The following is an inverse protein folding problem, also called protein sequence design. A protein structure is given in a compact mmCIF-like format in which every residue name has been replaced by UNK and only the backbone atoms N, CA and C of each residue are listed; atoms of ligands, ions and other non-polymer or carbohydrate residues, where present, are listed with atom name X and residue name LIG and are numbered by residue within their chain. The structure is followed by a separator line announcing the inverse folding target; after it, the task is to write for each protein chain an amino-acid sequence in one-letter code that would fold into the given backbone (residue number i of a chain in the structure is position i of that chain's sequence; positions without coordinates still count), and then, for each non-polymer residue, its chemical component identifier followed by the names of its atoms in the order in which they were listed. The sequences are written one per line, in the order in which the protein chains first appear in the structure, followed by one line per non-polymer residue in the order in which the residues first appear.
data_IF_704513096215
#
_entry.id   IF_704513096215
#
_cell.length_a   1.000
_cell.length_b   1.000
_cell.length_c   1.000
_cell.angle_alpha   90.00
_cell.angle_beta   90.00
_cell.angle_gamma   90.00
#
_symmetry.space_group_name_H-M   'P 1'
#
loop_
_entity.id
_entity.type
_entity.pdbx_description
1 polymer ?
#
# COMPACT_ATOMS: atom_id res chain seq x y z
N UNK A 1 26.67 1.87 21.32
CA UNK A 1 26.46 3.09 20.66
C UNK A 1 26.00 3.41 18.96
N UNK A 2 25.01 3.74 19.21
CA UNK A 2 24.78 3.52 17.41
C UNK A 2 25.58 5.48 16.76
N UNK A 3 25.87 5.16 15.97
CA UNK A 3 26.61 6.41 15.64
C UNK A 3 25.83 7.40 14.99
N UNK A 4 26.22 8.88 15.05
CA UNK A 4 24.86 9.52 15.00
C UNK A 4 24.78 9.70 13.74
N UNK A 5 24.98 9.04 12.75
CA UNK A 5 24.41 8.96 11.55
C UNK A 5 23.41 7.68 11.31
N UNK A 6 23.73 6.78 12.39
CA UNK A 6 23.01 5.50 11.62
C UNK A 6 21.57 6.29 12.83
N UNK A 7 21.39 6.89 13.98
CA UNK A 7 20.00 7.16 14.26
C UNK A 7 19.20 8.46 13.51
N UNK A 8 20.55 9.47 12.44
CA UNK A 8 19.97 10.48 11.66
C UNK A 8 19.12 9.17 10.27
N UNK A 9 19.59 8.43 10.17
CA UNK A 9 19.04 7.56 8.91
C UNK A 9 17.64 6.88 9.04
N UNK A 10 17.66 6.30 11.22
CA UNK A 10 16.20 6.09 11.19
C UNK A 10 15.31 7.21 11.00
N UNK A 11 15.63 8.43 11.51
CA UNK A 11 14.63 9.22 12.02
C UNK A 11 14.20 9.72 10.60
N UNK A 12 14.61 9.84 9.51
CA UNK A 12 14.67 9.95 8.04
C UNK A 12 13.60 9.43 7.73
N UNK A 13 13.86 7.50 7.59
CA UNK A 13 13.24 6.75 7.43
C UNK A 13 11.45 6.06 8.06
N UNK A 14 11.77 6.66 9.14
CA UNK A 14 10.51 7.22 9.99
C UNK A 14 9.68 8.12 9.21
N UNK A 15 9.94 9.62 9.16
CA UNK A 15 9.86 11.01 8.49
C UNK A 15 9.06 10.79 7.52
N UNK A 16 9.67 10.04 6.79
CA UNK A 16 9.23 9.33 4.94
C UNK A 16 8.08 8.23 5.37
N UNK A 17 7.93 7.41 5.78
CA UNK A 17 6.63 6.44 6.35
C UNK A 17 5.72 7.17 6.86
N UNK A 18 5.63 8.34 8.04
CA UNK A 18 4.64 9.42 8.47
C UNK A 18 4.23 10.44 7.01
N UNK A 19 5.24 10.95 6.03
CA UNK A 19 4.77 11.04 5.00
C UNK A 19 3.82 10.44 3.89
N UNK A 20 4.39 9.68 3.90
CA UNK A 20 3.82 8.60 3.11
C UNK A 20 2.00 8.52 4.07
N UNK A 21 1.87 8.30 5.32
CA UNK A 21 0.47 8.08 5.97
C UNK A 21 0.09 9.38 5.93
N UNK A 22 0.21 10.09 5.94
CA UNK A 22 -0.01 11.79 5.93
C UNK A 22 -0.74 12.25 4.30
N UNK A 23 0.16 11.73 3.69
CA UNK A 23 -0.57 11.97 1.72
C UNK A 23 -1.34 10.78 1.98
N UNK A 24 -1.70 9.70 2.43
CA UNK A 24 -3.09 8.63 2.30
C UNK A 24 -4.03 9.70 2.55
N UNK A 25 -4.09 10.38 4.34
CA UNK A 25 -5.03 10.96 4.67
C UNK A 25 -5.23 11.99 4.32
N UNK A 26 -4.63 12.78 3.82
CA UNK A 26 -4.68 14.17 2.52
C UNK A 26 -5.55 13.69 1.22
N UNK A 27 -4.88 12.45 0.92
CA UNK A 27 -6.27 12.33 -0.85
C UNK A 27 -7.17 11.56 -0.22
N UNK A 28 -7.32 10.59 0.79
CA UNK A 28 -8.44 10.60 1.78
C UNK A 28 -9.70 11.64 1.64
N UNK A 29 -9.32 12.65 2.34
CA UNK A 29 -10.00 13.86 3.35
C UNK A 29 -10.57 14.69 1.47
N UNK A 30 -9.47 15.05 0.92
CA UNK A 30 -9.88 15.16 -0.60
C UNK A 30 -10.60 14.73 -1.31
N UNK A 31 -10.70 13.28 -1.50
CA UNK A 31 -11.34 12.54 -2.44
C UNK A 31 -12.91 12.76 -1.76
N UNK A 32 -13.09 12.46 -0.56
CA UNK A 32 -14.32 12.34 0.22
C UNK A 32 -15.09 13.90 0.38
N UNK A 33 -14.16 15.02 0.62
CA UNK A 33 -15.09 15.89 0.95
C UNK A 33 -15.08 16.86 0.04
N UNK A 34 -13.94 17.22 -1.04
CA UNK A 34 -14.54 17.81 -2.26
C UNK A 34 -15.34 17.30 -2.88
N UNK A 35 -14.95 15.72 -3.48
CA UNK A 35 -14.85 15.08 -4.65
C UNK A 35 -16.32 14.28 -4.32
N UNK A 36 -16.07 13.38 -3.67
CA UNK A 36 -17.53 12.73 -3.56
C UNK A 36 -18.79 13.54 -2.99
N UNK A 37 -18.49 14.29 -2.01
CA UNK A 37 -19.36 15.00 -1.81
C UNK A 37 -20.23 16.18 -2.45
N UNK A 38 -19.68 15.90 -4.20
CA UNK A 38 -20.17 17.44 -5.26
C UNK A 38 -20.44 16.39 -5.99
N UNK A 39 -19.84 15.29 -6.66
CA UNK A 39 -20.38 14.07 -7.71
C UNK A 39 -21.14 13.32 -7.19
N UNK A 40 -21.12 12.98 -5.97
CA UNK A 40 -21.82 11.44 -5.70
C UNK A 40 -21.56 10.13 -6.13
N UNK A 41 -20.50 10.18 -6.93
CA UNK A 41 -20.15 8.75 -7.65
C UNK A 41 -19.24 8.05 -6.53
N UNK A 42 -20.01 6.76 -6.68
CA UNK A 42 -19.49 5.89 -6.18
C UNK A 42 -18.25 5.23 -6.13
N UNK A 43 -17.37 5.37 -7.61
CA UNK A 43 -15.73 4.86 -8.16
C UNK A 43 -15.41 6.03 -7.25
N UNK A 44 -15.35 7.58 -6.26
CA UNK A 44 -14.69 8.42 -5.65
C UNK A 44 -14.42 8.04 -4.17
N UNK A 45 -15.94 7.41 -3.94
CA UNK A 45 -16.36 6.85 -2.31
C UNK A 45 -15.14 6.14 -2.51
N UNK A 46 -15.26 4.92 -3.05
CA UNK A 46 -14.37 3.48 -3.31
C UNK A 46 -12.82 4.30 -3.12
N UNK A 47 -12.63 4.76 -4.21
CA UNK A 47 -11.14 5.38 -3.81
C UNK A 47 -10.91 5.70 -2.69
N UNK A 48 -11.66 6.71 -1.91
CA UNK A 48 -11.48 7.66 -0.72
C UNK A 48 -11.17 6.30 0.31
N UNK A 49 -12.07 5.14 0.30
CA UNK A 49 -12.08 4.48 1.69
C UNK A 49 -10.53 3.76 1.70
N UNK A 50 -10.28 2.95 0.11
CA UNK A 50 -9.24 2.51 0.12
C UNK A 50 -8.06 3.18 0.43
N UNK A 51 -8.19 4.75 0.30
CA UNK A 51 -6.87 5.25 0.83
C UNK A 51 -7.08 5.55 2.56
N UNK A 52 -8.23 5.53 2.82
CA UNK A 52 -8.62 5.33 4.62
C UNK A 52 -7.87 3.91 5.06
N UNK A 53 -8.24 3.04 4.60
CA UNK A 53 -7.51 1.92 4.97
C UNK A 53 -6.47 1.57 4.60
N UNK A 54 -5.86 1.96 3.70
CA UNK A 54 -4.23 1.41 3.51
C UNK A 54 -3.59 2.79 4.91
N UNK A 55 -3.99 3.73 5.06
CA UNK A 55 -3.74 4.78 6.01
C UNK A 55 -3.59 4.19 7.09
N UNK A 56 -5.10 3.61 7.79
CA UNK A 56 -4.89 2.47 8.90
C UNK A 56 -3.86 1.21 8.47
N UNK A 57 -3.88 0.86 8.04
CA UNK A 57 -3.06 -0.43 7.37
C UNK A 57 -1.74 -0.43 7.92
N UNK A 58 -1.43 0.72 6.92
CA UNK A 58 0.32 1.47 7.52
C UNK A 58 0.49 2.06 8.82
N UNK A 59 -0.50 2.43 9.33
CA UNK A 59 -0.20 2.87 11.14
C UNK A 59 -0.24 1.23 11.86
N UNK A 60 -0.80 0.38 11.32
CA UNK A 60 -0.29 -0.46 12.03
C UNK A 60 1.15 -1.51 11.79
N UNK A 61 1.60 -1.41 10.08
CA UNK A 61 2.69 -1.83 9.66
C UNK A 61 4.02 -0.94 9.98
N UNK A 62 3.83 0.09 10.56
CA UNK A 62 4.52 1.58 10.98
C UNK A 62 4.77 1.14 12.80
N UNK A 63 3.65 0.63 13.49
CA UNK A 63 3.99 0.32 14.81
C UNK A 63 5.10 -1.10 14.62
N UNK A 64 4.53 -2.12 13.98
CA UNK A 64 5.47 -3.39 13.84
C UNK A 64 6.76 -3.26 13.53
N UNK A 65 6.86 -2.14 12.56
CA UNK A 65 8.21 -1.93 11.91
C UNK A 65 9.05 -1.54 12.31
N UNK A 66 8.54 -0.47 13.20
CA UNK A 66 9.61 0.24 14.01
C UNK A 66 9.65 0.18 15.45
N UNK A 67 8.82 -0.20 16.38
CA UNK A 67 8.40 -0.30 17.44
C UNK A 67 8.37 -1.68 17.93
N UNK A 68 7.94 -2.66 17.28
CA UNK A 68 7.92 -4.23 17.42
C UNK A 68 9.29 -5.20 16.51
N UNK A 69 10.04 -4.46 15.19
CA UNK A 69 10.73 -5.57 14.58
C UNK A 69 12.21 -4.94 15.09
N UNK A 70 12.57 -6.00 15.60
CA UNK A 70 14.75 -5.99 15.68
C UNK A 70 15.19 -5.57 14.53
N UNK A 71 14.67 -6.05 12.91
CA UNK A 71 15.67 -6.35 12.09
C UNK A 71 14.93 -4.96 11.55
N UNK A 72 14.35 -4.09 11.48
CA UNK A 72 13.79 -2.80 10.87
C UNK A 72 14.67 -1.89 10.00
N UNK A 73 16.27 -1.97 10.68
CA UNK A 73 16.82 -0.84 10.37
C UNK A 73 18.36 -1.67 10.05
N UNK A 74 18.75 -2.00 10.70
CA UNK A 74 19.48 -3.23 10.81
C UNK A 74 19.57 -4.53 10.77
N UNK A 75 20.46 -5.19 10.37
CA UNK A 75 20.46 -7.10 10.07
C UNK A 75 19.91 -7.39 11.89
N UNK A 76 20.18 -7.27 12.46
CA UNK A 76 19.89 -7.41 14.35
C UNK A 76 20.14 -6.39 15.38
N UNK A 77 19.15 -5.82 15.91
CA UNK A 77 19.55 -4.88 17.01
C UNK A 77 20.25 -4.88 18.51
N UNK A 78 19.45 -6.09 18.26
CA UNK A 78 19.44 -7.49 19.51
C UNK A 78 21.11 -7.92 19.68
N UNK A 79 21.27 -9.04 18.71
CA UNK A 79 23.04 -9.42 18.74
C UNK A 79 24.08 -7.97 18.52
N UNK A 80 23.56 -6.91 17.65
CA UNK A 80 24.82 -6.33 17.23
C UNK A 80 24.85 -4.90 18.28
N UNK A 81 23.84 -4.54 19.00
CA UNK A 81 23.38 -3.08 19.82
C UNK A 81 23.07 -3.64 21.42
N UNK A 82 22.34 -4.68 21.72
CA UNK A 82 22.20 -5.34 22.82
C UNK A 82 20.53 -4.38 23.34
N UNK A 83 20.10 -3.77 22.05
CA UNK A 83 19.26 -2.77 22.42
C UNK A 83 17.62 -3.94 22.10
N UNK A 84 16.59 -4.27 22.79
CA UNK A 84 15.42 -5.18 22.86
C UNK A 84 14.14 -3.65 22.31
N UNK A 85 13.57 -4.46 21.02
CA UNK A 85 12.66 -3.38 20.81
C UNK A 85 11.41 -3.04 21.91
N UNK A 86 10.82 -2.30 21.83
CA UNK A 86 10.09 -1.24 22.75
C UNK A 86 8.87 -2.85 22.71
N UNK A 87 8.61 -3.10 21.73
CA UNK A 87 7.01 -3.81 21.86
C UNK A 87 7.65 -5.40 21.84
N UNK A 88 7.01 -6.23 22.39
CA UNK A 88 7.43 -8.05 22.57
C UNK A 88 7.11 -8.62 21.39
N UNK A 89 6.17 -8.18 20.93
CA UNK A 89 5.55 -9.33 19.54
C UNK A 89 4.80 -8.12 18.03
N UNK A 90 5.43 -8.23 17.47
CA UNK A 90 5.59 -8.27 16.18
C UNK A 90 4.12 -8.44 15.18
N UNK A 91 3.84 -9.84 15.52
CA UNK A 91 3.03 -10.14 14.42
C UNK A 91 1.52 -10.00 14.68
N UNK A 92 0.69 -9.52 15.96
CA UNK A 92 -0.41 -8.89 15.82
C UNK A 92 -0.56 -7.65 15.01
N UNK A 93 0.61 -6.69 15.16
CA UNK A 93 0.62 -5.73 14.44
C UNK A 93 0.67 -5.95 12.89
N UNK A 94 1.76 -6.78 12.29
CA UNK A 94 1.17 -7.46 11.13
C UNK A 94 0.64 -7.88 10.29
N UNK A 95 -0.74 -8.59 10.99
CA UNK A 95 -1.70 -9.14 10.85
C UNK A 95 -3.07 -8.24 10.88
N UNK A 96 -3.01 -7.05 11.69
CA UNK A 96 -3.96 -6.35 11.57
C UNK A 96 -3.40 -4.99 10.54
N UNK A 97 -2.49 -4.81 10.08
CA UNK A 97 -1.95 -4.26 9.16
C UNK A 97 -2.29 -4.75 7.31
N UNK A 98 -2.10 -6.14 7.40
CA UNK A 98 -2.13 -6.84 6.10
C UNK A 98 -3.89 -7.04 6.26
N UNK A 99 -4.76 -6.74 6.98
CA UNK A 99 -5.95 -7.03 7.46
C UNK A 99 -6.89 -5.84 6.60
N UNK A 100 -6.43 -4.76 6.94
CA UNK A 100 -6.68 -3.17 6.11
C UNK A 100 -6.18 -3.39 4.91
N UNK A 101 -4.96 -3.30 4.77
CA UNK A 101 -4.78 -3.18 3.13
C UNK A 101 -5.20 -4.80 2.15
N UNK A 102 -5.61 -5.62 2.68
CA UNK A 102 -6.52 -6.52 2.00
C UNK A 102 -8.18 -5.89 2.07
N UNK A 103 -8.56 -5.09 3.05
CA UNK A 103 -9.55 -4.68 2.78
C UNK A 103 -9.91 -3.44 1.99
N UNK A 104 -8.56 -2.60 1.70
CA UNK A 104 -8.27 -1.88 0.56
C UNK A 104 -8.45 -2.35 -0.37
N UNK A 105 -7.25 -3.56 -1.04
CA UNK A 105 -7.50 -4.03 -2.34
C UNK A 105 -8.83 -4.41 -2.45
N UNK A 106 -9.70 -5.34 -1.58
CA UNK A 106 -11.58 -5.78 -1.66
C UNK A 106 -11.97 -4.67 -2.33
N UNK A 107 -11.71 -3.12 -1.93
CA UNK A 107 -12.42 -2.25 -2.16
C UNK A 107 -12.81 -1.74 -3.26
N UNK A 108 -11.35 -1.52 -3.90
CA UNK A 108 -10.84 -0.91 -4.83
C UNK A 108 -11.59 -2.31 -6.46
N UNK A 109 -10.63 -3.57 -6.18
CA UNK A 109 -11.52 -4.71 -6.75
C UNK A 109 -12.55 -4.91 -7.37
N UNK A 110 -14.04 -4.17 -5.93
CA UNK A 110 -14.73 -4.84 -5.79
C UNK A 110 -15.27 -3.95 -6.85
N UNK A 111 -15.11 -2.53 -6.47
CA UNK A 111 -15.60 -0.71 -8.12
C UNK A 111 -15.20 -1.48 -9.25
N UNK A 112 -13.43 -1.77 -9.52
CA UNK A 112 -13.62 -2.39 -10.57
C UNK A 112 -14.26 -3.03 -11.31
N UNK A 113 -14.63 -4.45 -10.53
CA UNK A 113 -15.85 -5.61 -11.26
C UNK A 113 -16.95 -5.08 -11.57
N UNK A 114 -17.29 -4.16 -11.24
CA UNK A 114 -18.19 -3.11 -10.93
C UNK A 114 -17.98 -2.62 -12.34
N UNK A 115 -16.95 -1.66 -12.82
CA UNK A 115 -17.13 -0.86 -13.57
C UNK A 115 -17.00 -1.63 -14.89
N UNK A 116 -16.17 -3.15 -15.04
CA UNK A 116 -16.42 -3.52 -16.04
C UNK A 116 -17.31 -4.08 -16.55
N UNK A 117 -17.94 -4.89 -15.56
CA UNK A 117 -18.74 -6.10 -15.85
C UNK A 117 -20.42 -5.45 -15.57
N UNK A 118 -21.06 -4.03 -14.80
CA UNK A 118 -21.81 -3.39 -14.66
C UNK A 118 -22.91 -4.35 -13.83
N UNK A 119 -22.30 -5.67 -13.19
CA UNK A 119 -23.25 -6.32 -12.81
C UNK A 119 -22.77 -6.26 -11.38
N UNK A 120 -23.62 -6.55 -10.11
CA UNK A 120 -23.46 -6.73 -9.01
C UNK A 120 -22.98 -7.95 -8.30
N UNK A 121 -23.14 -8.96 -9.07
CA UNK A 121 -22.50 -10.12 -8.55
C UNK A 121 -20.89 -10.10 -9.07
N UNK A 122 -20.25 -9.82 -10.02
CA UNK A 122 -19.29 -9.42 -10.48
C UNK A 122 -18.82 -8.49 -9.23
N UNK A 123 -19.20 -7.53 -9.00
CA UNK A 123 -18.22 -6.49 -7.52
C UNK A 123 -18.10 -7.71 -6.17
N UNK A 124 -18.95 -8.49 -6.28
CA UNK A 124 -18.86 -9.21 -4.90
C UNK A 124 -17.58 -10.48 -5.39
N UNK A 125 -17.75 -11.25 -6.44
CA UNK A 125 -16.93 -12.17 -7.12
C UNK A 125 -15.36 -11.38 -7.16
N UNK A 126 -15.25 -10.40 -7.30
CA UNK A 126 -13.71 -9.40 -6.73
C UNK A 126 -13.35 -9.33 -5.81
N UNK A 127 -14.45 -8.85 -5.09
CA UNK A 127 -13.71 -7.98 -3.67
C UNK A 127 -13.91 -9.99 -2.47
N UNK A 128 -14.68 -10.83 -2.83
CA UNK A 128 -14.68 -12.19 -1.92
C UNK A 128 -13.02 -12.84 -1.28
N UNK A 129 -12.01 -12.94 -2.73
CA UNK A 129 -10.77 -13.30 -2.65
C UNK A 129 -10.24 -12.89 -1.77
N UNK A 130 -10.18 -11.13 -1.72
CA UNK A 130 -9.14 -10.43 -1.20
C UNK A 130 -10.01 -10.33 0.25
N UNK A 131 -10.88 -10.50 0.57
CA UNK A 131 -11.54 -10.34 2.07
C UNK A 131 -11.42 -11.67 2.61
N UNK A 132 -11.04 -12.85 1.88
CA UNK A 132 -11.10 -14.10 2.46
C UNK A 132 -9.17 -14.23 3.17
N UNK A 133 -8.59 -13.67 2.08
CA UNK A 133 -6.88 -13.69 2.08
C UNK A 133 -6.26 -12.92 3.15
N UNK A 134 -7.40 -11.27 3.50
CA UNK A 134 -7.08 -10.95 4.49
C UNK A 134 -7.54 -11.16 6.15
N UNK A 135 -8.98 -11.64 5.90
CA UNK A 135 -9.25 -13.12 7.31
C UNK A 135 -7.85 -13.99 7.75
N UNK A 136 -8.00 -14.95 6.51
CA UNK A 136 -6.71 -15.70 6.67
C UNK A 136 -5.59 -15.13 7.39
N UNK A 137 -5.11 -13.90 6.88
CA UNK A 137 -3.80 -13.49 7.13
C UNK A 137 -3.79 -12.70 8.51
N UNK A 138 -4.84 -12.44 9.03
CA UNK A 138 -4.92 -12.16 10.29
C UNK A 138 -5.17 -13.06 11.16
N UNK A 139 -6.35 -14.42 11.21
CA UNK A 139 -6.41 -14.98 12.16
C UNK A 139 -5.94 -16.47 12.14
N UNK A 140 -5.71 -16.82 10.79
CA UNK A 140 -4.76 -18.23 10.75
C UNK A 140 -2.89 -18.24 11.17
N UNK A 141 -2.86 -18.44 12.00
CA UNK A 141 -1.39 -19.13 12.25
C UNK A 141 -0.75 -19.55 11.22
N UNK A 142 0.31 -19.50 10.43
CA UNK A 142 0.67 -19.78 9.53
C UNK A 142 2.24 -20.13 9.32
N UNK A 143 2.92 -21.06 9.07
CA UNK A 143 4.32 -20.64 8.72
C UNK A 143 4.82 -19.64 7.78
N UNK A 144 5.82 -19.19 8.58
CA UNK A 144 6.52 -17.81 7.52
C UNK A 144 6.31 -17.74 6.03
N UNK A 145 6.84 -19.17 5.77
CA UNK A 145 6.71 -19.14 4.07
C UNK A 145 5.75 -18.96 3.78
N UNK A 146 4.65 -20.11 3.87
CA UNK A 146 3.40 -20.56 3.61
C UNK A 146 2.22 -18.76 3.41
N UNK A 147 2.97 -18.10 4.22
CA UNK A 147 2.14 -16.77 4.59
C UNK A 147 2.67 -15.55 3.59
N UNK A 148 4.15 -15.87 3.92
CA UNK A 148 4.72 -15.19 2.12
C UNK A 148 4.16 -15.40 1.11
N UNK A 149 4.31 -16.58 1.02
CA UNK A 149 3.63 -17.34 -0.95
C UNK A 149 2.34 -16.52 -0.80
N UNK A 150 1.53 -16.84 0.20
CA UNK A 150 0.39 -16.55 -0.24
C UNK A 150 0.01 -14.86 -0.55
N UNK A 151 0.70 -14.16 0.79
CA UNK A 151 0.59 -12.98 0.79
C UNK A 151 1.16 -12.10 -0.65
N UNK A 152 2.54 -12.70 -1.13
CA UNK A 152 3.41 -12.40 -1.93
C UNK A 152 2.43 -12.51 -3.38
N UNK A 153 2.17 -13.88 -3.38
CA UNK A 153 1.48 -14.36 -5.13
C UNK A 153 0.58 -13.64 -5.18
N UNK A 154 -0.65 -13.45 -4.13
CA UNK A 154 -1.89 -12.64 -4.39
C UNK A 154 -1.94 -11.44 -4.18
N UNK A 155 -0.88 -11.01 -3.60
CA UNK A 155 -0.50 -9.73 -3.46
C UNK A 155 -0.12 -9.01 -5.31
N UNK A 156 0.95 -9.59 -5.82
CA UNK A 156 1.42 -9.49 -7.23
C UNK A 156 0.13 -9.30 -7.85
N UNK A 157 -0.64 -10.00 -7.81
CA UNK A 157 -1.59 -10.21 -9.03
C UNK A 157 -2.96 -8.96 -8.37
N UNK A 158 -3.22 -8.79 -7.28
CA UNK A 158 -4.11 -7.63 -7.27
C UNK A 158 -3.09 -5.86 -7.69
N UNK A 159 -1.51 -6.28 -7.22
CA UNK A 159 -0.97 -5.20 -7.41
C UNK A 159 -0.85 -4.63 -9.04
N UNK A 160 -1.00 -5.79 -10.23
CA UNK A 160 -1.00 -5.81 -11.30
C UNK A 160 -2.27 -5.76 -11.80
N UNK A 161 -3.36 -6.52 -11.60
CA UNK A 161 -4.97 -6.32 -11.74
C UNK A 161 -5.08 -5.01 -12.27
N UNK A 162 -5.45 -3.98 -11.01
CA UNK A 162 -5.41 -2.57 -10.83
C UNK A 162 -4.92 -1.45 -11.98
N UNK A 163 -3.50 -1.44 -12.09
CA UNK A 163 -3.00 -0.43 -13.14
C UNK A 163 -3.58 -1.19 -13.91
N UNK A 164 -3.56 -2.17 -14.68
CA UNK A 164 -3.84 -3.31 -16.01
C UNK A 164 -5.59 -2.32 -16.57
N UNK A 165 -6.12 -2.88 -15.23
CA UNK A 165 -7.73 -2.11 -15.44
C UNK A 165 -7.53 -0.69 -15.71
N UNK A 166 -7.23 -0.20 -14.96
CA UNK A 166 -7.36 1.76 -15.07
C UNK A 166 -6.46 2.15 -17.03
N UNK A 167 -5.53 1.36 -17.09
CA UNK A 167 -4.82 0.94 -18.70
C UNK A 167 -6.15 1.16 -19.77
N UNK A 168 -6.44 -0.55 -19.39
CA UNK A 168 -8.00 -1.01 -19.99
C UNK A 168 -8.69 0.33 -20.16
N UNK A 169 -8.99 0.95 -18.84
CA UNK A 169 -10.96 1.98 -19.06
C UNK A 169 -9.73 2.90 -19.93
N UNK A 170 -8.12 3.51 -19.91
CA UNK A 170 -7.56 4.42 -20.72
C UNK A 170 -7.84 3.97 -22.28
N UNK A 171 -7.25 3.07 -22.89
CA UNK A 171 -7.56 2.82 -23.86
C UNK A 171 -9.11 2.31 -24.36
N UNK A 172 -9.76 1.99 -23.83
CA UNK A 172 -11.11 2.51 -24.60
C UNK A 172 -12.08 4.30 -23.86
N UNK A 173 -11.25 4.90 -23.43
CA UNK A 173 -11.88 6.28 -23.47
C UNK A 173 -11.11 6.97 -24.16
N UNK A 174 -11.86 8.52 -24.55
CA UNK A 174 -11.24 9.17 -25.24
C UNK A 174 -11.32 10.82 -24.48
N UNK A 175 -9.31 11.67 -24.99
CA UNK A 175 -9.38 12.37 -24.48
C UNK A 175 -9.16 12.80 -23.62
N UNK A 176 -9.34 13.41 -22.41
CA UNK A 176 -9.35 13.92 -21.30
C UNK A 176 -9.06 12.39 -19.88
N UNK A 177 -9.95 12.00 -20.41
CA UNK A 177 -10.52 10.61 -19.63
C UNK A 177 -9.33 9.98 -19.65
N UNK A 178 -8.90 9.63 -21.13
CA UNK A 178 -7.64 8.64 -21.57
C UNK A 178 -6.83 9.22 -20.78
N UNK A 179 -6.09 10.20 -20.93
CA UNK A 179 -5.16 10.82 -19.79
C UNK A 179 -5.00 10.57 -18.75
N UNK A 180 -6.56 11.04 -18.00
CA UNK A 180 -6.53 10.65 -16.24
C UNK A 180 -6.79 9.34 -15.99
N UNK A 181 -7.14 8.08 -17.19
CA UNK A 181 -7.15 6.50 -16.45
C UNK A 181 -5.54 6.18 -16.41
N UNK A 182 -5.11 6.64 -17.60
CA UNK A 182 -3.27 6.34 -17.56
C UNK A 182 -2.84 6.81 -16.35
N UNK A 183 -2.65 8.06 -16.15
CA UNK A 183 -2.31 8.35 -14.53
C UNK A 183 -2.27 7.61 -13.81
N UNK A 184 -3.33 7.29 -13.48
CA UNK A 184 -4.41 6.69 -12.39
C UNK A 184 -3.30 5.07 -12.58
N UNK A 185 -3.48 4.76 -13.57
CA UNK A 185 -3.07 3.23 -13.76
C UNK A 185 -1.18 3.75 -13.46
N UNK A 186 -0.60 4.36 -14.10
CA UNK A 186 0.76 4.72 -13.74
C UNK A 186 0.92 4.53 -12.35
N UNK A 187 0.12 5.38 -11.65
CA UNK A 187 0.32 5.93 -10.28
C UNK A 187 -0.01 4.44 -9.24
N UNK A 188 -0.80 4.18 -9.56
CA UNK A 188 -1.12 2.83 -8.46
C UNK A 188 0.16 1.67 -9.33
N UNK A 189 0.45 1.71 -10.38
CA UNK A 189 1.68 0.79 -10.56
C UNK A 189 2.80 0.92 -9.44
N UNK A 190 3.35 2.42 -9.37
CA UNK A 190 4.10 3.18 -8.97
C UNK A 190 3.86 2.83 -7.46
N UNK A 191 2.96 2.98 -6.95
CA UNK A 191 2.67 3.04 -5.61
C UNK A 191 2.82 1.17 -5.49
N UNK A 192 2.46 0.45 -5.95
CA UNK A 192 2.57 -1.04 -5.52
C UNK A 192 4.00 -1.30 -5.74
N UNK A 193 4.81 -0.88 -6.77
CA UNK A 193 6.29 -1.18 -6.90
C UNK A 193 6.70 -0.93 -5.64
N UNK A 194 5.88 0.72 -5.40
CA UNK A 194 7.17 0.98 -3.76
C UNK A 194 6.96 -0.08 -2.65
N UNK A 195 5.54 -0.57 -2.46
CA UNK A 195 5.52 -1.45 -1.85
C UNK A 195 5.98 -2.87 -1.25
N UNK A 196 6.21 -3.39 -2.61
CA UNK A 196 6.44 -4.66 -2.94
C UNK A 196 7.88 -4.89 -2.74
N UNK A 197 8.61 -3.59 -3.04
CA UNK A 197 10.06 -3.20 -2.77
C UNK A 197 10.01 -3.02 -1.28
N UNK A 198 9.57 -2.55 -0.33
CA UNK A 198 9.08 -2.63 1.26
C UNK A 198 8.82 -3.99 1.70
N UNK A 199 8.14 -4.85 0.94
CA UNK A 199 7.66 -6.38 1.57
C UNK A 199 8.94 -7.14 1.37
N UNK A 200 9.76 -6.38 0.33
CA UNK A 200 11.44 -7.58 -0.06
C UNK A 200 12.25 -6.69 0.49
N UNK A 201 12.15 -6.17 1.80
CA UNK A 201 13.43 -5.27 1.76
C UNK A 201 14.22 -6.19 2.16
N UNK A 202 14.17 -7.14 3.38
CA UNK A 202 15.65 -8.00 3.77
C UNK A 202 15.56 -8.59 2.55
N UNK A 203 15.56 -9.26 1.36
CA UNK A 203 16.11 -10.08 0.39
C UNK A 203 16.59 -9.18 -0.45
N UNK A 204 15.98 -7.91 -0.52
CA UNK A 204 16.84 -6.75 -1.55
C UNK A 204 17.99 -6.15 -0.96
N UNK A 205 18.10 -6.10 1.03
CA UNK A 205 19.36 -5.64 1.38
C UNK A 205 20.57 -6.71 1.16
N UNK A 206 19.83 -7.71 1.41
CA UNK A 206 21.31 -9.24 1.33
C UNK A 206 21.24 -9.27 -0.22
N UNK A 207 20.37 -9.39 -1.20
CA UNK A 207 21.14 -9.97 -2.49
C UNK A 207 20.91 -8.82 -3.42
N UNK A 208 20.89 -7.57 -3.65
CA UNK A 208 21.21 -6.57 -4.21
C UNK A 208 22.18 -4.90 -3.59
N UNK A 209 21.45 -4.69 -2.57
CA UNK A 209 21.50 -3.63 -2.13
C UNK A 209 22.95 -3.76 -1.08
N UNK A 210 23.15 -4.56 -0.54
CA UNK A 210 23.96 -4.79 0.49
C UNK A 210 23.62 -4.22 1.89
N UNK A 211 22.41 -2.73 1.69
CA UNK A 211 21.62 -2.89 2.80
C UNK A 211 20.54 -2.33 2.88
N UNK A 212 20.14 -2.37 4.30
CA UNK A 212 18.30 -1.64 4.39
C UNK A 212 18.39 -0.46 4.16
N UNK A 213 18.95 0.81 4.04
CA UNK A 213 19.00 2.10 4.01
C UNK A 213 18.32 2.21 2.53
N UNK A 214 18.91 1.63 1.47
CA UNK A 214 18.55 2.12 -0.03
C UNK A 214 16.71 1.44 0.03
N UNK A 215 16.33 0.54 0.06
CA UNK A 215 15.04 -0.24 -0.03
C UNK A 215 13.99 0.85 1.17
N UNK A 216 14.34 1.00 2.27
CA UNK A 216 14.02 1.68 3.43
C UNK A 216 13.93 3.24 3.07
N UNK A 217 14.58 3.92 2.21
CA UNK A 217 13.76 5.33 1.10
C UNK A 217 13.08 5.29 -0.06
N UNK A 218 13.89 4.22 -0.43
CA UNK A 218 13.27 4.25 -2.42
C UNK A 218 11.66 3.84 -2.02
N UNK A 219 11.24 2.85 -0.94
CA UNK A 219 10.09 2.16 -1.11
C UNK A 219 8.86 3.61 -0.76
N UNK A 220 9.18 4.13 0.24
CA UNK A 220 7.91 5.74 0.83
C UNK A 220 8.11 6.58 -0.51
N UNK A 221 9.07 6.85 -0.90
CA UNK A 221 9.64 8.12 -2.16
C UNK A 221 8.80 7.25 -3.36
N UNK A 222 8.85 6.30 -3.88
CA UNK A 222 8.17 5.75 -4.78
C UNK A 222 6.62 5.74 -4.46
N UNK A 223 6.01 5.41 -3.30
CA UNK A 223 4.67 5.51 -2.81
C UNK A 223 4.17 7.09 -3.22
N UNK A 224 5.08 8.09 -2.91
CA UNK A 224 4.47 9.27 -2.31
C UNK A 224 4.33 9.72 -4.20
N UNK A 225 5.58 9.48 -5.06
CA UNK A 225 5.46 9.97 -6.34
C UNK A 225 4.05 8.85 -6.67
N UNK A 226 3.63 7.89 -6.59
CA UNK A 226 2.39 7.01 -7.01
C UNK A 226 1.16 7.66 -6.28
N UNK A 227 0.96 8.35 -5.08
CA UNK A 227 0.33 8.99 -4.95
C UNK A 227 0.32 10.63 -5.34
N UNK A 228 1.00 11.13 -5.77
CA UNK A 228 0.73 12.37 -6.57
C UNK A 228 0.61 11.80 -8.04
N UNK A 229 0.81 11.22 -8.59
CA UNK A 229 0.42 10.76 -10.26
C UNK A 229 -1.48 10.07 -9.76
N UNK A 230 -1.72 9.52 -9.06
CA UNK A 230 -3.24 9.63 -8.48
C UNK A 230 -4.07 10.85 -8.39
N UNK A 231 -3.44 11.87 -7.54
CA UNK A 231 -4.35 12.76 -7.20
C UNK A 231 -4.19 13.45 -8.87
N UNK A 232 -2.86 13.54 -9.40
CA UNK A 232 -2.89 14.46 -10.17
C UNK A 232 -4.09 13.73 -11.94
N UNK A 233 -3.75 12.60 -11.77
CA UNK A 233 -4.77 11.87 -12.50
C UNK A 233 -6.19 11.80 -12.34
N UNK A 234 -6.99 11.67 -11.27
CA UNK A 234 -7.87 12.07 -10.62
C UNK A 234 -8.56 14.11 -10.90
N UNK A 235 -7.85 14.47 -10.98
CA UNK A 235 -7.33 16.03 -11.42
C UNK A 235 -8.19 16.03 -12.63
N UNK A 236 -7.58 15.51 -13.95
CA UNK A 236 -7.53 15.58 -14.78
C UNK A 236 -9.59 14.78 -15.75
N UNK A 237 -9.73 13.68 -14.50
CA UNK A 237 -10.62 13.16 -15.16
C UNK A 237 -12.17 14.16 -14.63
N UNK A 238 -12.01 15.35 -13.90
CA UNK A 238 -12.71 16.51 -13.94
C UNK A 238 -12.54 17.36 -14.93
N UNK A 239 -12.12 17.62 -15.78
CA UNK A 239 -11.97 19.14 -16.25
C UNK A 239 -12.77 19.35 -17.47
N UNK A 240 -14.46 18.57 -17.11
CA UNK A 240 -15.62 18.89 -17.66
C UNK A 240 -16.64 18.92 -17.02
#
# INVERSE_FOLDING_TARGET
MLQPVDLAIREVHIGLWFLVVGYYFYVFTFLLMFRWRESRNPFQLAMALFFLLLAIGRCFYFVGDFYADPSSLYNDLTSVFGMTPLLPDVNPWLAAGALFQWMALATLSATAGFMIFGKRWAEIAFAIPAILIGIILAVVPMEPLVKGILSGGAGAIYALFIPLLFWYLAYQSGGILRRSNFLLGLGFMVLFAGRVIHALRHALADVIFGTYTIPGVLAPGLIVIGLILIATGNEWGQAQ
#
